data_IF_655374029449
#
_entry.id   IF_655374029449
#
_cell.length_a   1.000
_cell.length_b   1.000
_cell.length_c   1.000
_cell.angle_alpha   90.00
_cell.angle_beta   90.00
_cell.angle_gamma   90.00
#
_symmetry.space_group_name_H-M   'P 1'
#
loop_
_entity.id
_entity.type
_entity.pdbx_description
1 polymer ?
#
# COMPACT_ATOMS: atom_id res chain seq x y z
N UNK A 1 -11.99 0.27 -0.13
CA UNK A 1 -12.49 0.64 -1.58
C UNK A 1 -11.78 -0.91 -2.38
N UNK A 2 -12.80 -1.17 -3.53
CA UNK A 2 -12.51 -2.41 -3.98
C UNK A 2 -11.98 -2.19 -5.38
N UNK A 3 -10.81 -2.82 -5.44
CA UNK A 3 -9.62 -2.72 -6.70
C UNK A 3 -9.61 -4.02 -6.88
N UNK A 4 -9.78 -4.25 -8.52
CA UNK A 4 -10.26 -5.65 -9.34
C UNK A 4 -8.29 -5.86 -10.33
N UNK A 5 -7.32 -6.14 -9.61
CA UNK A 5 -6.24 -6.50 -10.35
C UNK A 5 -6.35 -7.44 -11.80
N UNK A 6 -7.11 -7.94 -12.02
CA UNK A 6 -6.99 -8.84 -13.32
C UNK A 6 -8.34 -8.29 -13.98
N UNK A 7 -9.13 -7.32 -13.78
CA UNK A 7 -9.63 -6.64 -14.44
C UNK A 7 -11.57 -7.49 -14.63
N UNK A 8 -11.45 -8.67 -13.74
CA UNK A 8 -12.76 -9.76 -13.56
C UNK A 8 -13.42 -9.26 -12.15
N UNK A 9 -13.87 -7.67 -12.41
CA UNK A 9 -14.67 -7.56 -10.94
C UNK A 9 -16.02 -8.43 -11.60
N UNK A 10 -16.36 -8.80 -12.49
CA UNK A 10 -17.68 -9.48 -12.86
C UNK A 10 -17.58 -10.81 -12.44
N UNK A 11 -16.97 -11.19 -11.59
CA UNK A 11 -16.55 -12.40 -10.78
C UNK A 11 -16.82 -12.24 -9.15
N UNK A 12 -17.25 -11.13 -9.00
CA UNK A 12 -17.18 -11.03 -7.46
C UNK A 12 -16.08 -10.50 -6.93
N UNK A 13 -14.80 -10.92 -7.11
CA UNK A 13 -13.55 -11.16 -6.97
C UNK A 13 -13.30 -9.77 -6.87
N UNK A 14 -12.73 -9.48 -5.83
CA UNK A 14 -12.07 -7.73 -5.66
C UNK A 14 -10.93 -7.81 -4.56
N UNK A 15 -10.02 -7.07 -4.09
CA UNK A 15 -8.95 -6.73 -3.27
C UNK A 15 -10.05 -5.61 -2.89
N UNK A 16 -10.56 -5.28 -1.24
CA UNK A 16 -10.24 -4.08 -0.53
C UNK A 16 -9.32 -3.88 0.39
N UNK A 17 -8.96 -2.57 -0.12
CA UNK A 17 -8.17 -1.63 0.51
C UNK A 17 -8.80 -1.15 1.72
N UNK A 18 -7.93 -0.96 2.78
CA UNK A 18 -8.09 0.04 3.94
C UNK A 18 -6.64 0.58 4.28
N UNK A 19 -6.77 1.81 4.62
CA UNK A 19 -5.54 2.48 5.43
C UNK A 19 -6.24 2.51 6.56
N UNK A 20 -5.10 1.89 7.35
CA UNK A 20 -5.47 1.62 8.53
C UNK A 20 -4.66 2.81 9.98
N UNK A 21 -3.37 2.98 9.60
CA UNK A 21 -2.61 3.78 10.67
C UNK A 21 -1.50 4.59 9.48
N UNK A 22 -1.37 5.68 9.80
CA UNK A 22 0.44 6.38 10.13
C UNK A 22 0.65 7.07 11.36
N UNK A 23 1.74 6.19 11.49
CA UNK A 23 2.29 6.67 12.75
C UNK A 23 3.89 6.99 12.92
N UNK A 24 4.09 7.91 13.27
CA UNK A 24 6.05 8.13 13.79
C UNK A 24 6.68 7.34 14.31
N UNK A 25 7.79 6.41 14.02
CA UNK A 25 8.36 5.90 15.05
C UNK A 25 9.80 6.48 15.10
N UNK A 26 9.82 6.27 16.43
CA UNK A 26 11.57 6.94 17.06
C UNK A 26 12.25 6.00 16.51
N UNK A 27 14.09 6.29 16.57
CA UNK A 27 15.28 5.50 15.99
C UNK A 27 15.12 4.41 16.68
N UNK A 28 14.29 3.97 17.54
CA UNK A 28 14.06 2.70 18.19
C UNK A 28 12.68 1.39 17.59
N UNK A 29 12.24 2.32 17.40
CA UNK A 29 10.66 2.10 16.53
C UNK A 29 9.70 1.91 17.32
N UNK A 30 9.96 2.83 18.19
CA UNK A 30 8.63 2.97 19.51
C UNK A 30 7.75 4.04 18.76
N UNK A 31 6.58 4.13 18.96
CA UNK A 31 5.86 5.03 18.93
C UNK A 31 5.94 6.62 19.24
N UNK A 32 5.91 7.53 18.67
CA UNK A 32 6.04 9.27 19.21
C UNK A 32 4.89 9.57 19.53
N UNK A 33 4.88 10.20 21.05
CA UNK A 33 3.64 10.36 21.27
C UNK A 33 2.93 11.81 20.32
N UNK A 34 1.32 11.59 20.23
CA UNK A 34 0.98 12.51 19.72
C UNK A 34 1.04 12.45 18.04
N UNK A 35 1.73 11.53 17.44
CA UNK A 35 2.48 11.76 16.16
C UNK A 35 2.34 10.63 15.50
N UNK A 36 0.26 10.40 15.71
CA UNK A 36 0.27 9.30 14.98
C UNK A 36 -1.33 9.23 14.34
N UNK A 37 -2.14 8.95 13.51
CA UNK A 37 -3.17 8.88 13.06
C UNK A 37 -4.14 7.67 12.51
N UNK A 38 -4.79 6.87 13.33
CA UNK A 38 -5.32 5.44 13.32
C UNK A 38 -6.87 5.56 13.00
N UNK A 39 -7.60 6.73 12.96
CA UNK A 39 -8.94 6.91 12.64
C UNK A 39 -9.11 7.57 11.13
N UNK A 40 -8.62 7.15 9.98
CA UNK A 40 -9.07 7.97 8.58
C UNK A 40 -10.61 7.64 8.56
N UNK A 41 -11.10 8.46 9.45
CA UNK A 41 -12.92 7.54 9.27
C UNK A 41 -13.76 9.28 9.53
N UNK A 42 -12.88 10.35 9.57
CA UNK A 42 -13.63 11.61 9.34
C UNK A 42 -13.80 11.40 8.04
N UNK A 43 -15.33 12.64 7.77
CA UNK A 43 -16.09 13.00 7.28
C UNK A 43 -14.99 13.59 5.75
N UNK A 44 -13.77 14.09 5.48
CA UNK A 44 -13.08 14.74 4.68
C UNK A 44 -12.33 13.67 4.00
N UNK A 45 -12.32 12.17 4.34
CA UNK A 45 -11.38 11.18 3.71
C UNK A 45 -12.50 10.74 2.96
N UNK A 46 -12.29 10.24 1.45
CA UNK A 46 -13.03 9.36 0.40
C UNK A 46 -11.84 8.87 -0.48
N UNK A 47 -12.38 7.53 -1.28
CA UNK A 47 -11.64 7.41 -2.34
C UNK A 47 -12.43 7.75 -3.14
N UNK A 48 -11.44 8.41 -4.08
CA UNK A 48 -11.56 8.82 -5.40
C UNK A 48 -12.51 7.66 -6.33
N UNK A 49 -13.04 7.92 -7.50
CA UNK A 49 -13.90 7.04 -8.34
C UNK A 49 -12.52 5.86 -8.94
N UNK A 50 -12.21 5.36 -9.19
CA UNK A 50 -11.84 4.71 -10.37
C UNK A 50 -11.41 5.62 -11.95
N UNK A 51 -10.36 5.44 -11.85
CA UNK A 51 -9.90 6.60 -13.12
C UNK A 51 -8.65 5.37 -14.03
N UNK A 52 -8.52 5.51 -15.13
CA UNK A 52 -7.93 4.56 -16.30
C UNK A 52 -7.16 5.71 -17.05
N UNK A 53 -5.99 5.39 -16.57
CA UNK A 53 -4.91 6.39 -17.80
C UNK A 53 -4.39 5.83 -18.31
N UNK A 54 -3.50 5.99 -19.73
CA UNK A 54 -2.48 5.25 -20.77
C UNK A 54 -0.99 5.87 -20.83
N UNK A 55 -0.25 4.84 -20.51
CA UNK A 55 1.15 5.13 -20.14
C UNK A 55 1.75 4.37 -21.28
N UNK A 56 2.70 4.65 -22.06
CA UNK A 56 3.45 4.13 -23.06
C UNK A 56 2.54 2.48 -23.91
N UNK A 57 0.85 2.89 -24.09
CA UNK A 57 0.05 1.82 -24.59
C UNK A 57 -0.73 1.02 -23.50
N UNK A 58 -0.12 1.38 -21.88
CA UNK A 58 -0.63 0.21 -21.47
C UNK A 58 -1.59 1.24 -20.65
N UNK A 59 -2.85 0.26 -20.27
CA UNK A 59 -3.64 0.68 -19.18
C UNK A 59 -3.17 0.77 -18.02
N UNK A 60 -3.84 1.67 -16.96
CA UNK A 60 -3.51 1.98 -16.00
C UNK A 60 -4.78 2.21 -15.25
N UNK A 61 -5.38 1.37 -14.29
CA UNK A 61 -6.72 1.58 -13.24
C UNK A 61 -6.11 2.07 -12.37
N UNK A 62 -6.49 3.07 -11.53
CA UNK A 62 -6.13 3.63 -10.14
C UNK A 62 -7.09 4.13 -9.76
N UNK A 63 -6.94 4.21 -8.43
CA UNK A 63 -7.89 4.99 -7.23
C UNK A 63 -7.25 5.85 -6.32
N UNK A 64 -6.91 7.32 -5.58
CA UNK A 64 -6.70 7.58 -4.68
C UNK A 64 -7.33 7.91 -3.17
N UNK A 65 -7.17 7.68 -2.26
CA UNK A 65 -7.43 8.24 -0.65
C UNK A 65 -6.94 9.00 -0.39
N UNK A 66 -7.58 10.52 -0.50
CA UNK A 66 -7.42 11.92 -0.28
C UNK A 66 -7.74 11.30 1.42
N UNK A 67 -6.94 12.30 2.20
CA UNK A 67 -7.24 13.15 3.64
C UNK A 67 -6.62 14.26 4.18
N UNK A 68 -7.62 14.71 4.29
CA UNK A 68 -6.79 15.97 5.77
C UNK A 68 -6.85 15.99 6.85
N UNK A 69 -5.68 15.05 7.56
CA UNK A 69 -5.62 15.37 8.53
C UNK A 69 -4.81 15.96 9.81
N UNK A 70 -5.25 16.07 10.84
CA UNK A 70 -4.71 16.73 12.09
C UNK A 70 -3.66 15.95 12.97
N UNK A 71 -2.45 16.42 13.46
CA UNK A 71 -1.59 15.58 13.67
C UNK A 71 -0.74 16.57 14.66
N UNK A 72 -1.33 16.57 16.67
CA UNK A 72 -0.94 17.59 16.91
C UNK A 72 -1.84 19.00 16.05
N UNK A 73 -0.47 20.05 16.40
CA UNK A 73 -1.09 21.24 15.54
C UNK A 73 -0.80 21.22 14.23
N UNK A 74 -0.09 20.29 13.42
CA UNK A 74 0.15 20.31 11.92
C UNK A 74 -0.98 19.73 11.20
N UNK A 75 -1.52 20.12 10.22
CA UNK A 75 -2.55 20.38 9.23
C UNK A 75 -1.40 19.27 7.91
N UNK A 76 -1.95 18.08 7.92
CA UNK A 76 -0.98 17.09 7.05
C UNK A 76 -2.31 16.70 5.91
N UNK A 77 -1.63 16.90 4.88
CA UNK A 77 -2.41 16.15 3.60
C UNK A 77 -1.70 14.88 3.26
N UNK A 78 -2.81 14.07 2.96
CA UNK A 78 -2.56 12.71 2.56
C UNK A 78 -3.14 12.08 1.33
N UNK A 79 -2.44 11.15 0.56
CA UNK A 79 -2.67 10.78 -0.32
C UNK A 79 -1.99 9.35 -0.46
N UNK A 80 -2.71 8.23 -0.69
CA UNK A 80 -2.52 7.01 -1.23
C UNK A 80 -3.39 6.85 -2.62
N UNK A 81 -2.41 6.83 -3.78
CA UNK A 81 -2.74 6.23 -5.06
C UNK A 81 -2.24 4.99 -4.98
N UNK A 82 -3.11 4.04 -5.38
CA UNK A 82 -3.25 2.70 -5.55
C UNK A 82 -3.62 2.11 -7.33
N UNK A 83 -2.45 1.65 -8.01
CA UNK A 83 -2.70 1.76 -9.20
C UNK A 83 -2.03 0.43 -9.70
N UNK A 84 -3.21 -0.10 -11.13
CA UNK A 84 -2.60 -1.63 -11.55
C UNK A 84 -2.36 -1.36 -12.67
N UNK A 85 -1.29 -1.95 -13.59
CA UNK A 85 -1.07 -1.88 -15.04
C UNK A 85 -1.96 -3.30 -15.48
N UNK A 86 -2.58 -3.03 -16.61
CA UNK A 86 -2.66 -4.17 -17.63
C UNK A 86 -1.88 -4.66 -18.50
N UNK A 87 -0.28 -4.34 -18.37
CA UNK A 87 0.43 -4.71 -19.02
C UNK A 87 2.03 -4.41 -18.42
N UNK A 88 2.98 -4.94 -18.75
CA UNK A 88 4.35 -4.52 -18.22
C UNK A 88 4.74 -3.00 -18.63
N UNK A 89 4.70 -2.38 -17.53
CA UNK A 89 4.92 -0.30 -17.68
C UNK A 89 6.43 -0.22 -16.59
N UNK A 90 6.71 0.71 -17.44
CA UNK A 90 7.71 1.61 -16.93
C UNK A 90 7.44 2.71 -16.28
N UNK A 91 7.29 3.36 -15.02
CA UNK A 91 7.09 4.60 -14.54
C UNK A 91 8.25 5.56 -13.89
N UNK A 92 8.56 6.46 -14.17
CA UNK A 92 8.98 7.85 -13.55
C UNK A 92 8.37 7.66 -11.90
N UNK A 93 9.14 8.06 -11.08
CA UNK A 93 9.13 8.35 -9.78
C UNK A 93 10.00 9.48 -9.39
N UNK A 94 9.87 10.93 -9.40
CA UNK A 94 10.80 11.52 -8.98
C UNK A 94 11.90 11.25 -10.09
N UNK A 95 12.82 11.07 -9.58
CA UNK A 95 14.81 10.56 -10.36
C UNK A 95 14.62 9.12 -10.60
N UNK A 96 14.03 8.49 -10.44
CA UNK A 96 13.77 6.93 -10.80
C UNK A 96 12.83 6.40 -11.37
N UNK A 97 13.55 5.29 -12.05
CA UNK A 97 12.19 4.57 -13.01
C UNK A 97 12.26 2.92 -12.45
N UNK A 98 11.10 2.66 -11.90
CA UNK A 98 10.49 1.46 -11.66
C UNK A 98 9.65 0.71 -13.09
N UNK A 99 10.02 -0.17 -13.22
CA UNK A 99 9.41 -1.52 -13.84
C UNK A 99 8.04 -2.13 -13.01
N UNK A 100 7.30 -2.05 -13.72
CA UNK A 100 5.76 -2.55 -13.01
C UNK A 100 5.54 -3.54 -13.87
N UNK A 101 5.41 -4.47 -13.59
CA UNK A 101 4.63 -5.87 -14.14
C UNK A 101 3.37 -5.77 -14.05
N UNK A 102 2.47 -6.74 -15.38
CA UNK A 102 1.22 -6.37 -15.12
C UNK A 102 0.34 -7.17 -14.28
N UNK A 103 -0.42 -6.47 -14.16
CA UNK A 103 -1.69 -6.86 -12.51
C UNK A 103 -0.82 -6.90 -11.42
N UNK A 104 0.60 -6.15 -11.18
CA UNK A 104 0.80 -5.91 -10.32
C UNK A 104 -0.10 -4.55 -9.30
N UNK A 105 0.27 -4.78 -8.25
CA UNK A 105 -0.50 -3.69 -7.34
C UNK A 105 0.93 -2.41 -6.72
N UNK A 106 0.79 -1.62 -7.37
CA UNK A 106 1.46 -0.27 -7.12
C UNK A 106 0.77 0.72 -6.04
N UNK A 107 1.39 1.35 -4.70
CA UNK A 107 1.16 2.15 -4.26
C UNK A 107 1.87 3.35 -3.84
N UNK A 108 1.33 4.58 -4.40
CA UNK A 108 2.15 5.52 -4.54
C UNK A 108 1.72 6.49 -3.06
N UNK A 109 2.46 7.15 -2.45
CA UNK A 109 2.51 7.81 -1.20
C UNK A 109 3.07 9.04 -0.76
N UNK A 110 2.06 9.92 -1.08
CA UNK A 110 2.83 11.67 -1.24
C UNK A 110 1.79 11.88 0.23
N UNK A 111 2.99 12.48 1.19
CA UNK A 111 2.55 13.25 2.55
C UNK A 111 2.95 14.80 2.39
N UNK A 112 2.36 15.47 2.87
CA UNK A 112 2.78 16.89 3.08
C UNK A 112 2.28 17.33 4.15
N UNK A 113 3.28 17.99 4.70
CA UNK A 113 3.12 19.04 6.06
C UNK A 113 2.85 17.88 7.15
N UNK A 114 4.00 16.99 7.32
CA UNK A 114 4.38 16.18 8.62
C UNK A 114 5.76 16.96 9.17
N UNK A 115 5.53 17.59 10.47
CA UNK A 115 6.52 17.67 11.23
C UNK A 115 6.97 16.79 12.23
N UNK A 116 8.44 16.00 11.51
CA UNK A 116 8.55 15.48 12.52
C UNK A 116 9.34 15.56 13.66
N UNK A 117 9.28 14.77 15.00
CA UNK A 117 9.67 15.50 16.30
C UNK A 117 11.32 15.29 16.26
N UNK A 118 11.87 14.18 15.80
CA UNK A 118 13.49 14.49 15.36
C UNK A 118 13.55 13.92 13.75
N UNK A 119 14.71 13.90 13.28
CA UNK A 119 15.82 13.87 12.01
C UNK A 119 15.37 12.04 12.41
N UNK A 120 15.56 11.71 12.73
CA UNK A 120 16.20 10.48 12.65
C UNK A 120 14.63 9.42 12.82
N UNK A 121 13.66 9.77 12.97
CA UNK A 121 12.32 9.19 12.98
C UNK A 121 11.81 8.86 11.96
N UNK A 122 10.61 7.85 11.70
CA UNK A 122 10.34 7.25 10.65
C UNK A 122 9.31 7.31 10.61
N UNK A 123 8.28 7.78 9.33
CA UNK A 123 6.95 7.13 8.84
C UNK A 123 6.10 5.66 8.76
N UNK A 124 5.62 5.01 9.39
CA UNK A 124 5.14 3.67 9.35
C UNK A 124 3.73 4.01 8.85
N UNK A 125 3.32 3.44 7.49
CA UNK A 125 1.98 3.26 7.02
C UNK A 125 1.86 2.17 6.73
N UNK A 126 0.31 1.92 7.49
CA UNK A 126 -0.07 0.82 7.57
C UNK A 126 -1.49 0.62 6.44
N UNK A 127 -1.42 -0.21 5.62
CA UNK A 127 -2.58 -0.43 4.63
C UNK A 127 -3.05 -1.98 4.82
N UNK A 128 -4.34 -2.10 4.60
CA UNK A 128 -4.88 -3.43 4.64
C UNK A 128 -5.34 -4.11 3.45
N UNK A 129 -5.36 -5.15 2.80
CA UNK A 129 -5.49 -5.57 1.67
C UNK A 129 -6.13 -7.17 2.12
N UNK A 130 -7.75 -6.96 2.05
CA UNK A 130 -8.72 -8.16 1.82
C UNK A 130 -8.95 -8.26 0.60
N UNK A 131 -8.20 -9.95 0.08
CA UNK A 131 -9.01 -10.37 -0.56
C UNK A 131 -10.45 -11.15 -0.98
N UNK A 132 -11.38 -10.87 -1.39
CA UNK A 132 -12.76 -10.79 -0.96
C UNK A 132 -12.76 -11.65 -2.48
N UNK A 133 -14.28 -12.63 -2.29
CA UNK A 133 -14.87 -13.58 -3.56
C UNK A 133 -16.39 -12.81 -3.63
N UNK A 134 -16.84 -13.94 -4.47
CA UNK A 134 -18.22 -12.89 -4.90
C UNK A 134 -19.22 -12.44 -3.67
N UNK A 135 -20.07 -11.36 -3.86
CA UNK A 135 -20.70 -11.20 -2.41
C UNK A 135 -19.82 -10.43 -1.03
N UNK A 136 -18.92 -10.17 -1.54
CA UNK A 136 -17.83 -9.89 -0.45
C UNK A 136 -17.38 -10.58 1.03
N UNK A 137 -17.83 -11.97 0.25
CA UNK A 137 -17.51 -13.20 0.96
C UNK A 137 -15.45 -13.56 1.14
N UNK A 138 -15.56 -14.04 1.92
CA UNK A 138 -13.60 -14.48 2.00
C UNK A 138 -13.07 -15.61 1.14
N UNK A 139 -12.64 -15.05 0.35
CA UNK A 139 -11.97 -16.11 -0.71
C UNK A 139 -12.23 -17.69 0.16
N UNK A 140 -12.15 -18.54 -0.10
CA UNK A 140 -12.57 -19.57 0.65
C UNK A 140 -10.60 -20.22 0.71
N UNK A 141 -10.20 -20.68 1.68
CA UNK A 141 -8.83 -20.84 1.94
C UNK A 141 -8.71 -22.19 1.74
N UNK A 142 -7.52 -22.15 0.71
CA UNK A 142 -7.04 -23.13 0.46
C UNK A 142 -7.42 -24.47 1.28
N UNK A 143 -8.79 -25.49 0.11
CA UNK A 143 -9.45 -26.44 1.49
C UNK A 143 -8.33 -27.44 1.51
N UNK A 144 -7.99 -28.08 2.23
CA UNK A 144 -7.40 -28.88 3.31
C UNK A 144 -6.11 -29.35 2.11
N UNK A 145 -4.96 -29.30 2.93
CA UNK A 145 -3.90 -30.34 1.64
C UNK A 145 -4.09 -31.52 2.60
N UNK A 146 -4.07 -32.80 1.77
CA UNK A 146 -4.05 -33.85 2.16
C UNK A 146 -3.17 -34.38 3.35
N UNK A 147 -4.08 -35.03 4.22
CA UNK A 147 -2.89 -35.33 5.50
C UNK A 147 -1.79 -36.35 4.64
N UNK A 148 -0.87 -36.52 4.11
CA UNK A 148 0.41 -37.30 2.95
C UNK A 148 1.39 -37.05 3.96
N UNK A 149 1.51 -38.31 4.70
CA UNK A 149 3.09 -38.65 5.74
C UNK A 149 4.06 -38.22 5.40
N UNK A 150 4.49 -37.56 6.73
CA UNK A 150 5.93 -37.32 6.88
C UNK A 150 7.10 -37.26 5.33
N UNK A 151 7.15 -36.24 4.65
CA UNK A 151 8.57 -36.98 4.14
C UNK A 151 9.42 -35.20 4.27
N UNK A 152 10.85 -35.77 4.90
CA UNK A 152 11.67 -34.53 5.42
C UNK A 152 11.89 -33.53 4.59
N UNK A 153 11.95 -32.44 5.45
CA UNK A 153 12.02 -30.60 5.23
C UNK A 153 13.44 -30.91 4.61
N UNK A 154 13.04 -30.18 3.77
CA UNK A 154 14.46 -29.24 2.95
C UNK A 154 13.77 -27.90 3.52
N UNK A 155 14.78 -27.05 3.96
CA UNK A 155 14.02 -26.02 4.46
C UNK A 155 15.24 -24.89 3.73
N UNK A 156 14.37 -24.45 2.48
CA UNK A 156 15.02 -23.35 1.78
C UNK A 156 14.38 -21.88 2.57
N UNK A 157 15.24 -21.24 3.19
CA UNK A 157 14.42 -20.09 4.30
C UNK A 157 14.78 -19.30 2.63
N UNK A 158 13.72 -18.53 2.22
CA UNK A 158 13.72 -17.18 1.72
C UNK A 158 13.99 -16.03 2.52
N UNK A 159 15.30 -15.89 2.78
CA UNK A 159 15.65 -14.16 3.49
C UNK A 159 15.36 -13.53 2.42
N UNK A 160 14.65 -12.21 2.86
CA UNK A 160 14.30 -10.90 2.00
C UNK A 160 15.36 -10.46 2.99
N UNK A 161 16.73 -10.38 2.38
CA UNK A 161 17.70 -9.18 3.35
C UNK A 161 17.98 -8.04 2.20
N UNK A 162 17.12 -6.71 2.14
CA UNK A 162 18.09 -5.86 1.96
C UNK A 162 17.14 -4.69 2.78
N UNK A 163 17.66 -3.91 3.33
CA UNK A 163 17.06 -2.76 4.25
C UNK A 163 17.11 -1.73 3.36
N UNK A 164 16.49 -0.96 2.52
CA UNK A 164 16.62 0.54 2.20
C UNK A 164 17.41 1.34 3.03
N UNK A 165 18.82 1.61 2.42
CA UNK A 165 19.20 3.01 3.04
C UNK A 165 19.21 4.05 2.75
N UNK A 166 18.47 4.50 3.54
CA UNK A 166 18.16 6.02 2.71
C UNK A 166 19.97 6.78 3.50
N UNK A 167 20.29 7.16 2.58
CA UNK A 167 21.88 8.44 2.46
C UNK A 167 21.52 9.40 2.49
N UNK A 168 21.15 10.92 3.81
CA UNK A 168 21.20 11.82 3.28
C UNK A 168 22.34 12.11 2.35
N UNK A 169 22.06 12.87 1.43
CA UNK A 169 22.81 13.56 0.30
C UNK A 169 23.22 14.71 0.71
N UNK A 170 24.37 15.34 1.62
CA UNK A 170 24.69 16.64 1.54
C UNK A 170 26.12 16.93 0.28
N UNK A 171 25.83 18.10 -0.07
CA UNK A 171 26.35 19.46 -0.60
C UNK A 171 25.45 20.48 -1.33
#
# INVERSE_FOLDING_TARGET
>A
MEVCPTGDCTNGKFMRLTVKSLEELDSSGTLVDGKSVSDFNTNSNSWAALSTTQVDGVNISSTSFLADLVVGEAKVAFNLTASIADGNVTLSYGSQTLTVPAGALKFTVDITGWTFADATNTLALSVALDAKGPKGKALASRRNRPKTRALRALSTALTWATPCSWMPQQS
#
